data_IF_767484486114
#
_entry.id   IF_767484486114
#
_cell.length_a   1.000
_cell.length_b   1.000
_cell.length_c   1.000
_cell.angle_alpha   90.00
_cell.angle_beta   90.00
_cell.angle_gamma   90.00
#
_symmetry.space_group_name_H-M   'P 1'
#
loop_
_entity.id
_entity.type
_entity.pdbx_description
1 polymer ?
#
# COMPACT_ATOMS: atom_id res chain seq x y z
N UNK A 1 17.53 7.00 12.62
CA UNK A 1 17.07 8.18 13.02
C UNK A 1 16.09 8.43 14.25
N UNK A 2 16.18 9.59 14.69
CA UNK A 2 14.87 9.30 16.18
C UNK A 2 13.39 9.60 15.63
N UNK A 3 12.11 8.90 16.01
CA UNK A 3 11.44 8.65 15.35
C UNK A 3 10.36 9.76 16.20
N UNK A 4 10.71 10.18 17.32
CA UNK A 4 9.77 10.77 18.20
C UNK A 4 10.45 13.01 17.98
N UNK A 5 10.80 13.00 17.00
CA UNK A 5 11.37 14.35 16.66
C UNK A 5 9.51 14.95 16.17
N UNK A 6 10.23 16.66 16.53
CA UNK A 6 8.78 16.92 15.35
C UNK A 6 8.81 17.16 14.35
N UNK A 7 9.65 16.82 13.41
CA UNK A 7 9.39 16.69 12.31
C UNK A 7 9.01 15.12 11.75
N UNK A 8 10.08 14.47 11.95
CA UNK A 8 9.61 12.43 12.35
C UNK A 8 7.65 12.52 12.52
N UNK A 9 7.38 13.39 13.74
CA UNK A 9 5.94 12.88 14.11
C UNK A 9 4.96 13.76 12.99
N UNK A 10 5.76 15.01 12.40
CA UNK A 10 4.65 15.98 11.84
C UNK A 10 4.74 14.88 10.00
N UNK A 11 5.55 14.47 9.67
CA UNK A 11 5.56 13.43 8.82
C UNK A 11 4.81 12.27 8.67
N UNK A 12 5.06 11.84 9.65
CA UNK A 12 4.37 10.42 9.92
C UNK A 12 2.96 10.58 10.23
N UNK A 13 2.56 11.98 11.12
CA UNK A 13 0.93 12.04 11.14
C UNK A 13 0.48 12.72 9.88
N UNK A 14 1.29 13.10 8.92
CA UNK A 14 0.66 13.37 7.29
C UNK A 14 0.39 12.19 6.41
N UNK A 15 1.65 11.41 6.57
CA UNK A 15 1.75 9.86 6.22
C UNK A 15 0.38 8.88 6.84
N UNK A 16 0.15 8.97 7.96
CA UNK A 16 -0.74 8.12 8.71
C UNK A 16 -2.67 8.73 8.40
N UNK A 17 -2.56 10.03 8.03
CA UNK A 17 -3.82 11.20 7.21
C UNK A 17 -4.10 10.60 5.91
N UNK A 18 -2.43 10.44 4.87
CA UNK A 18 -2.99 10.18 3.86
C UNK A 18 -3.70 8.66 3.64
N UNK A 19 -2.69 7.47 4.44
CA UNK A 19 -3.54 6.01 4.69
C UNK A 19 -4.54 6.09 4.98
N UNK A 20 -5.47 6.34 6.08
CA UNK A 20 -6.29 6.56 5.72
C UNK A 20 -7.55 6.88 4.79
N UNK A 21 -7.43 8.34 4.52
CA UNK A 21 -7.67 8.53 3.26
C UNK A 21 -8.13 7.94 2.13
N UNK A 22 -6.50 7.30 1.51
CA UNK A 22 -6.26 6.58 0.75
C UNK A 22 -7.32 4.80 0.93
N UNK A 23 -7.78 4.53 2.16
CA UNK A 23 -8.43 3.27 2.50
C UNK A 23 -9.90 3.44 2.32
N UNK A 24 -10.32 4.62 2.48
CA UNK A 24 -11.77 5.51 2.30
C UNK A 24 -12.52 5.80 1.15
N UNK A 25 -11.68 6.78 0.89
CA UNK A 25 -12.21 7.06 -0.29
C UNK A 25 -11.37 7.29 -1.52
N UNK A 26 -10.26 7.47 -1.69
CA UNK A 26 -9.39 6.75 -3.17
C UNK A 26 -8.66 5.59 -2.90
N UNK A 27 -9.04 4.47 -3.62
CA UNK A 27 -8.00 3.36 -3.89
C UNK A 27 -7.18 3.66 -4.86
N UNK A 28 -5.90 3.83 -4.27
CA UNK A 28 -4.69 4.56 -4.96
C UNK A 28 -3.71 5.53 -4.28
N UNK A 29 -4.20 6.59 -3.25
CA UNK A 29 -3.72 7.35 -2.82
C UNK A 29 -2.53 6.74 -1.66
N UNK A 30 -2.70 5.80 -1.79
CA UNK A 30 -1.96 5.59 -0.71
C UNK A 30 -0.25 4.50 -0.79
N UNK A 31 -0.08 5.46 -2.29
CA UNK A 31 1.05 5.46 -3.29
C UNK A 31 1.83 6.56 -2.43
N UNK A 32 1.12 7.65 -2.18
CA UNK A 32 1.84 8.67 -1.00
C UNK A 32 2.66 8.44 0.30
N UNK A 33 1.64 7.27 0.82
CA UNK A 33 2.18 7.19 2.50
C UNK A 33 3.75 6.53 2.59
N UNK A 34 4.04 5.96 1.05
CA UNK A 34 5.31 5.15 1.44
C UNK A 34 6.90 6.10 1.52
N UNK A 35 6.62 7.02 0.72
CA UNK A 35 7.42 7.72 0.05
C UNK A 35 7.43 8.76 1.66
N UNK A 36 6.29 9.24 2.30
CA UNK A 36 6.48 10.08 3.57
C UNK A 36 6.87 9.51 4.83
N UNK A 37 6.56 7.75 4.96
CA UNK A 37 7.83 6.90 5.56
C UNK A 37 8.79 6.81 5.31
N UNK A 38 8.88 6.78 4.26
CA UNK A 38 10.45 6.42 3.89
C UNK A 38 11.47 7.77 4.00
N UNK A 39 10.91 8.96 3.97
CA UNK A 39 11.45 9.71 5.07
C UNK A 39 11.81 9.67 6.72
N UNK A 40 11.17 8.96 7.43
CA UNK A 40 10.97 8.73 8.65
C UNK A 40 12.06 7.89 9.03
N UNK A 41 12.10 6.98 8.64
CA UNK A 41 12.38 5.23 8.32
C UNK A 41 13.63 5.09 7.59
N UNK A 42 14.36 4.37 7.60
CA UNK A 42 15.63 3.20 6.57
C UNK A 42 14.95 1.89 6.18
N UNK A 43 14.94 0.71 5.49
CA UNK A 43 14.83 -0.42 4.88
C UNK A 43 14.14 -0.66 5.63
N UNK A 44 14.14 -1.66 6.24
CA UNK A 44 12.82 -3.05 7.04
C UNK A 44 12.06 -2.01 7.98
N UNK A 45 13.08 -0.97 8.45
CA UNK A 45 11.72 0.29 9.90
C UNK A 45 10.62 0.33 8.82
N UNK A 46 10.74 1.08 7.59
CA UNK A 46 9.64 1.64 6.79
C UNK A 46 8.68 0.31 6.75
N UNK A 47 8.40 -1.01 5.97
CA UNK A 47 7.71 -1.87 6.34
C UNK A 47 7.16 -2.08 7.84
N UNK A 48 7.80 -1.90 8.73
CA UNK A 48 7.60 -2.33 9.87
C UNK A 48 6.59 -1.31 10.87
N UNK A 49 6.69 0.17 10.39
CA UNK A 49 5.76 1.14 10.68
C UNK A 49 4.56 1.17 10.06
N UNK A 50 5.13 1.49 8.68
CA UNK A 50 3.92 1.70 7.97
C UNK A 50 2.46 0.23 7.90
N UNK A 51 2.94 -1.08 8.10
CA UNK A 51 2.38 -1.79 8.30
C UNK A 51 1.07 -2.19 9.29
N UNK A 52 0.97 -1.73 10.62
CA UNK A 52 0.16 -1.45 11.47
C UNK A 52 -0.50 0.10 11.44
N UNK A 53 -0.24 0.96 11.16
CA UNK A 53 -0.51 2.15 10.48
C UNK A 53 -1.61 1.76 9.24
N UNK A 54 -1.37 0.89 8.54
CA UNK A 54 -2.12 0.37 7.32
C UNK A 54 -3.61 -0.51 8.01
N UNK A 55 -3.37 -1.37 9.17
CA UNK A 55 -3.92 -2.56 9.84
C UNK A 55 -4.94 -1.72 10.16
N UNK A 56 -4.42 -0.56 10.28
CA UNK A 56 -5.31 0.28 11.49
C UNK A 56 -6.90 0.79 10.56
N UNK A 57 -5.95 1.52 9.68
CA UNK A 57 -7.31 2.13 8.32
C UNK A 57 -7.97 0.59 7.60
N UNK A 58 -7.18 -0.01 7.79
CA UNK A 58 -8.05 -1.62 7.03
C UNK A 58 -9.27 -1.81 8.07
N UNK A 59 -9.22 -2.20 8.82
CA UNK A 59 -9.87 -2.55 10.50
C UNK A 59 -11.63 -1.09 9.85
N UNK A 60 -11.12 0.09 9.71
CA UNK A 60 -12.05 0.97 9.52
C UNK A 60 -12.83 1.03 8.53
N UNK A 61 -12.07 0.67 7.31
CA UNK A 61 -12.32 0.31 5.64
C UNK A 61 -13.16 -0.90 5.34
N UNK A 62 -13.24 -2.42 6.40
CA UNK A 62 -13.42 -3.38 6.11
C UNK A 62 -14.57 -3.56 6.95
N UNK A 63 -14.81 -2.51 8.48
CA UNK A 63 -15.62 -2.59 8.87
C UNK A 63 -17.06 -1.49 8.62
N UNK A 64 -17.23 -0.66 7.47
CA UNK A 64 -18.11 0.12 6.64
C UNK A 64 -18.37 -0.28 5.47
N UNK A 65 -17.57 -0.92 4.94
CA UNK A 65 -17.62 -1.21 3.51
C UNK A 65 -17.83 -2.65 2.91
N UNK A 66 -17.44 -3.85 4.30
CA UNK A 66 -17.62 -5.25 3.67
C UNK A 66 -18.68 -5.83 3.15
N UNK A 67 -19.88 -5.10 3.11
CA UNK A 67 -21.22 -5.43 2.66
C UNK A 67 -21.11 -5.55 1.01
N UNK A 68 -20.14 -4.66 0.53
CA UNK A 68 -20.60 -4.58 -1.09
C UNK A 68 -18.94 -5.11 -1.68
N UNK A 69 -18.80 -6.26 -0.92
CA UNK A 69 -17.21 -6.79 -1.55
C UNK A 69 -17.40 -8.08 -2.49
N UNK A 70 -17.24 -7.76 -3.22
CA UNK A 70 -16.90 -9.23 -4.35
C UNK A 70 -15.93 -9.87 -4.27
N UNK A 71 -16.17 -11.30 -3.49
CA UNK A 71 -15.35 -12.53 -3.38
C UNK A 71 -15.38 -13.17 -4.07
N UNK A 72 -16.20 -13.59 -5.15
CA UNK A 72 -15.72 -13.57 -6.68
C UNK A 72 -14.72 -13.35 -7.26
N UNK A 73 -14.05 -12.36 -7.02
CA UNK A 73 -12.89 -11.31 -7.39
C UNK A 73 -11.53 -12.04 -6.98
N UNK A 74 -11.87 -11.82 -5.55
CA UNK A 74 -10.84 -12.70 -4.29
C UNK A 74 -10.30 -13.38 -4.23
N UNK A 75 -11.15 -14.88 -4.26
CA UNK A 75 -10.62 -16.22 -4.18
C UNK A 75 -10.00 -16.66 -5.00
N UNK A 76 -10.07 -16.27 -6.22
CA UNK A 76 -9.02 -16.85 -7.66
C UNK A 76 -7.79 -15.63 -7.40
N UNK A 77 -7.72 -14.43 -6.64
CA UNK A 77 -6.35 -13.95 -6.47
C UNK A 77 -5.86 -14.58 -5.30
N UNK A 78 -5.86 -14.99 -4.50
CA UNK A 78 -5.61 -15.42 -3.66
C UNK A 78 -4.25 -16.45 -3.46
N UNK A 79 -4.30 -17.66 -4.52
CA UNK A 79 -3.20 -18.10 -4.52
C UNK A 79 -2.11 -17.47 -5.66
N UNK A 80 -2.08 -16.39 -6.34
CA UNK A 80 -1.38 -15.90 -6.84
C UNK A 80 -0.39 -14.55 -5.89
N UNK A 81 -1.49 -13.81 -5.01
CA UNK A 81 -1.14 -12.79 -4.53
C UNK A 81 0.20 -13.56 -3.45
N UNK A 82 -0.40 -15.40 -3.20
CA UNK A 82 0.52 -15.94 -2.40
C UNK A 82 1.69 -15.99 -2.82
N UNK A 83 1.83 -16.29 -4.24
CA UNK A 83 3.08 -16.72 -5.28
C UNK A 83 4.30 -15.27 -5.28
N UNK A 84 3.17 -13.95 -4.85
CA UNK A 84 3.37 -12.72 -5.16
C UNK A 84 4.52 -12.69 -3.67
N UNK A 85 3.67 -13.14 -2.55
CA UNK A 85 4.45 -12.77 -1.29
C UNK A 85 6.05 -14.14 -1.13
N UNK A 86 5.73 -14.63 -1.72
CA UNK A 86 6.95 -15.89 -2.00
C UNK A 86 7.76 -15.24 -2.97
N UNK A 87 7.81 -14.47 -4.03
CA UNK A 87 8.67 -13.59 -4.58
C UNK A 87 9.15 -12.83 -3.43
N UNK A 88 8.61 -11.77 -3.50
CA UNK A 88 8.64 -10.90 -2.28
C UNK A 88 9.52 -11.23 -1.22
N UNK A 89 9.36 -12.34 -0.37
CA UNK A 89 10.07 -12.69 0.66
C UNK A 89 11.32 -13.35 0.14
N UNK A 90 11.40 -14.28 -0.77
CA UNK A 90 13.00 -13.94 -1.02
C UNK A 90 13.50 -13.07 -1.48
N UNK A 91 13.13 -12.57 -2.01
CA UNK A 91 13.63 -10.59 -2.18
C UNK A 91 14.37 -10.47 -1.25
N UNK A 92 13.41 -10.14 -0.04
CA UNK A 92 13.73 -10.15 1.41
C UNK A 92 14.90 -10.53 2.06
N UNK A 93 14.98 -12.01 1.73
CA UNK A 93 15.77 -13.08 2.72
C UNK A 93 16.98 -12.28 1.58
N UNK A 94 17.22 -12.38 0.26
CA UNK A 94 18.47 -11.92 -0.41
C UNK A 94 18.86 -11.11 -0.68
N UNK A 95 18.42 -9.68 -0.58
CA UNK A 95 18.18 -8.50 -0.68
C UNK A 95 18.19 -7.60 0.65
N UNK A 96 17.54 -8.10 1.56
CA UNK A 96 17.36 -7.36 2.43
C UNK A 96 17.67 -6.83 3.74
N UNK A 97 19.55 -7.32 3.53
CA UNK A 97 20.01 -6.60 3.95
C UNK A 97 20.99 -5.37 3.70
N UNK A 98 20.80 -5.13 2.17
CA UNK A 98 21.02 -4.11 1.77
C UNK A 98 20.03 -3.40 1.47
N UNK A 99 20.73 -2.12 2.38
CA UNK A 99 19.41 -1.03 2.32
C UNK A 99 19.56 0.01 0.79
N UNK A 100 20.31 0.09 0.53
CA UNK A 100 20.24 1.00 -0.94
C UNK A 100 19.48 0.08 -1.75
N UNK A 101 20.02 -1.61 -2.04
CA UNK A 101 18.72 -1.99 -3.05
C UNK A 101 17.53 -2.22 -2.67
N UNK A 102 17.39 -2.26 -1.58
CA UNK A 102 16.02 -2.15 -1.05
C UNK A 102 15.13 -0.77 -1.52
N UNK A 103 15.82 0.03 -1.33
CA UNK A 103 15.41 1.62 -1.95
C UNK A 103 15.33 1.75 -2.89
N UNK A 104 16.33 1.40 -4.20
CA UNK A 104 16.21 0.90 -5.73
C UNK A 104 15.05 0.10 -5.94
N UNK A 105 14.78 -0.65 -5.56
CA UNK A 105 13.71 -1.42 -5.77
C UNK A 105 12.24 -1.06 -5.38
N UNK A 106 11.83 -0.49 -4.15
CA UNK A 106 11.03 0.25 -3.78
C UNK A 106 10.61 1.47 -4.91
N UNK A 107 11.66 2.55 -5.02
CA UNK A 107 11.43 3.56 -6.04
C UNK A 107 11.04 3.11 -7.45
N UNK A 108 11.82 2.08 -8.17
CA UNK A 108 11.69 1.35 -9.53
C UNK A 108 10.17 0.69 -9.23
N UNK A 109 9.58 0.10 -8.13
CA UNK A 109 8.17 -0.10 -8.08
C UNK A 109 7.32 0.89 -7.98
N UNK A 110 7.09 2.03 -7.72
CA UNK A 110 6.25 3.39 -7.49
C UNK A 110 6.79 3.83 -8.44
N UNK A 111 7.92 3.86 -9.60
CA UNK A 111 7.78 4.35 -11.07
C UNK A 111 6.80 3.89 -11.69
N UNK A 112 7.35 2.37 -11.58
CA UNK A 112 6.47 0.97 -12.90
C UNK A 112 5.06 1.79 -12.48
N UNK A 113 4.60 1.18 -11.24
CA UNK A 113 3.17 1.64 -10.58
C UNK A 113 2.60 3.30 -10.89
N UNK A 114 3.11 4.67 -11.04
CA UNK A 114 3.15 5.56 -11.48
C UNK A 114 2.54 5.34 -12.91
N UNK A 115 4.04 4.96 -13.70
CA UNK A 115 4.02 4.70 -15.38
C UNK A 115 2.39 3.88 -15.93
N UNK A 116 2.05 3.09 -15.40
CA UNK A 116 0.69 1.87 -15.54
C UNK A 116 0.00 2.55 -15.05
N UNK A 117 -0.43 3.40 -13.79
CA UNK A 117 -1.31 4.42 -13.89
C UNK A 117 -1.62 5.39 -14.97
N UNK A 118 -1.00 6.07 -15.17
CA UNK A 118 -0.61 7.32 -16.42
C UNK A 118 -1.24 6.30 -17.51
N UNK A 119 -0.71 5.01 -18.17
CA UNK A 119 -1.04 4.87 -19.08
C UNK A 119 -2.91 4.17 -19.65
N UNK A 120 -3.20 3.80 -17.79
CA UNK A 120 -4.53 3.49 -17.91
C UNK A 120 -5.34 5.04 -18.33
N UNK A 121 -5.27 5.82 -17.81
CA UNK A 121 -6.15 7.47 -17.55
C UNK A 121 -5.55 7.86 -19.06
N UNK A 122 -5.09 7.53 -19.63
CA UNK A 122 -4.93 7.54 -21.52
C UNK A 122 -5.54 7.00 -22.34
N UNK A 123 -5.64 5.16 -22.06
CA UNK A 123 -6.56 4.40 -22.95
C UNK A 123 -7.53 3.75 -22.41
N UNK A 124 -8.83 5.02 -22.02
CA UNK A 124 -10.25 4.59 -21.33
C UNK A 124 -10.95 3.21 -22.39
N UNK A 125 -9.97 2.12 -21.93
CA UNK A 125 -10.66 0.45 -22.10
C UNK A 125 -11.91 0.53 -21.51
N UNK A 126 -13.08 -0.38 -21.98
CA UNK A 126 -14.06 -0.38 -21.64
C UNK A 126 -13.62 -1.39 -20.74
N UNK A 127 -14.85 -1.73 -19.94
CA UNK A 127 -15.26 -2.82 -18.97
C UNK A 127 -15.11 -4.01 -19.55
N UNK A 128 -14.26 -5.22 -18.74
CA UNK A 128 -14.29 -6.46 -19.25
C UNK A 128 -14.13 -7.57 -18.12
N UNK A 129 -14.31 -8.46 -18.85
CA UNK A 129 -14.07 -9.94 -18.00
C UNK A 129 -12.62 -9.95 -17.48
N UNK A 130 -12.10 -10.48 -16.19
CA UNK A 130 -11.22 -10.98 -15.51
C UNK A 130 -10.63 -12.21 -16.50
N UNK A 131 -9.78 -12.09 -17.49
CA UNK A 131 -8.78 -13.73 -17.42
C UNK A 131 -8.25 -14.26 -16.47
N UNK A 132 -8.62 -16.03 -16.95
CA UNK A 132 -7.23 -16.16 -15.64
C UNK A 132 -5.66 -15.72 -15.65
N UNK A 133 -5.37 -15.64 -16.62
CA UNK A 133 -3.74 -15.04 -16.98
C UNK A 133 -3.52 -13.48 -16.67
N UNK A 134 -4.64 -12.82 -16.40
CA UNK A 134 -4.73 -11.82 -15.65
C UNK A 134 -4.76 -11.67 -14.52
N UNK A 135 -6.12 -12.50 -13.92
CA UNK A 135 -6.07 -12.71 -12.63
C UNK A 135 -4.75 -13.03 -11.78
N UNK A 136 -3.77 -14.09 -12.00
CA UNK A 136 -2.22 -14.56 -12.16
C UNK A 136 -1.55 -13.70 -11.68
N UNK A 137 -1.41 -12.72 -13.56
CA UNK A 137 -0.67 -11.59 -13.34
C UNK A 137 -0.76 -10.65 -12.44
N UNK A 138 -1.84 -10.01 -12.32
CA UNK A 138 -2.36 -8.68 -11.36
C UNK A 138 -1.95 -9.59 -9.84
N UNK A 139 -2.43 -10.77 -9.54
CA UNK A 139 -2.41 -11.19 -8.31
C UNK A 139 -1.05 -11.24 -7.83
N UNK A 140 -0.28 -11.82 -8.82
CA UNK A 140 1.56 -12.46 -8.49
C UNK A 140 1.91 -10.84 -8.08
N UNK A 141 1.83 -9.62 -9.58
CA UNK A 141 2.16 -8.30 -9.24
C UNK A 141 2.10 -7.57 -8.03
N UNK A 142 0.45 -7.64 -8.00
CA UNK A 142 -0.18 -6.57 -6.55
C UNK A 142 0.20 -7.62 -5.41
N UNK A 143 0.56 -8.94 -4.80
CA UNK A 143 1.23 -9.61 -3.80
C UNK A 143 2.73 -9.42 -3.91
N UNK A 144 3.60 -9.18 -4.74
CA UNK A 144 5.03 -8.92 -4.92
C UNK A 144 5.08 -7.78 -4.35
N UNK A 145 4.36 -6.47 -5.09
CA UNK A 145 4.53 -5.31 -4.86
C UNK A 145 3.85 -4.71 -3.47
N UNK A 146 2.69 -5.25 -2.89
CA UNK A 146 2.31 -5.17 -1.32
C UNK A 146 3.49 -5.58 -0.75
N UNK A 147 3.89 -6.60 -0.44
CA UNK A 147 4.72 -7.15 -0.20
C UNK A 147 6.53 -6.43 0.03
N UNK A 148 7.12 -5.80 -1.20
CA UNK A 148 8.16 -5.24 -1.19
C UNK A 148 8.14 -3.73 -0.53
N UNK A 149 7.07 -3.44 -1.21
CA UNK A 149 7.21 -1.52 -1.00
C UNK A 149 5.33 -1.00 -0.38
N UNK A 150 4.37 -2.06 -0.08
CA UNK A 150 3.15 -1.62 0.34
C UNK A 150 2.39 -0.68 -1.17
N UNK A 151 2.66 -0.69 -2.36
CA UNK A 151 2.47 0.08 -3.29
C UNK A 151 1.47 -0.47 -4.03
N UNK A 152 1.12 -1.83 -4.00
CA UNK A 152 0.24 -2.90 -4.80
C UNK A 152 -1.32 -1.85 -5.10
N UNK A 153 -1.67 -0.57 -4.62
CA UNK A 153 -2.87 0.39 -4.81
C UNK A 153 -3.26 0.43 -5.79
N UNK A 154 -2.55 0.82 -6.76
CA UNK A 154 -2.64 0.92 -8.25
C UNK A 154 -3.06 -0.32 -8.89
N UNK A 155 -1.76 -0.98 -8.78
CA UNK A 155 -2.24 -2.53 -9.49
C UNK A 155 -3.42 -2.89 -9.33
N UNK A 156 -3.89 -3.55 -7.93
CA UNK A 156 -5.23 -3.72 -7.58
C UNK A 156 -6.47 -3.06 -8.09
N UNK A 157 -6.38 -1.47 -8.26
CA UNK A 157 -7.39 -0.63 -8.48
C UNK A 157 -7.60 -0.63 -9.76
N UNK A 158 -6.18 -0.90 -10.90
CA UNK A 158 -6.07 -1.42 -12.22
C UNK A 158 -6.85 -2.59 -12.60
N UNK A 159 -6.63 -3.52 -12.20
CA UNK A 159 -7.59 -4.83 -12.25
C UNK A 159 -8.94 -4.63 -12.13
N UNK A 160 -9.11 -4.47 -10.49
CA UNK A 160 -10.96 -3.97 -10.60
C UNK A 160 -11.70 -3.01 -11.06
N UNK A 161 -11.19 -1.70 -11.49
CA UNK A 161 -11.88 -1.09 -11.81
C UNK A 161 -11.77 -1.51 -13.56
N UNK A 162 -11.07 -2.29 -14.08
CA UNK A 162 -11.18 -2.91 -15.30
C UNK A 162 -12.15 -3.95 -15.63
N UNK A 163 -12.45 -4.46 -14.38
CA UNK A 163 -13.42 -5.31 -14.18
C UNK A 163 -15.22 -4.53 -14.45
N UNK A 164 -15.22 -3.18 -14.32
CA UNK A 164 -16.29 -2.55 -13.57
C UNK A 164 -16.72 -2.56 -12.82
N UNK A 165 -16.03 -2.49 -11.58
CA UNK A 165 -16.45 -2.39 -10.29
C UNK A 165 -16.89 -1.19 -9.94
N UNK A 166 -18.23 -0.65 -9.75
CA UNK A 166 -18.91 0.20 -9.14
C UNK A 166 -17.97 0.93 -8.10
N UNK A 167 -18.06 1.85 -7.52
CA UNK A 167 -17.30 2.75 -6.44
C UNK A 167 -16.69 1.76 -5.04
N UNK A 168 -18.36 1.96 -4.97
CA UNK A 168 -18.48 0.82 -3.34
C UNK A 168 -17.99 -0.25 -3.48
N UNK A 169 -18.69 -1.28 -4.50
CA UNK A 169 -17.78 -2.77 -4.38
C UNK A 169 -16.93 -2.60 -4.77
N UNK A 170 -15.52 -1.40 -5.71
CA UNK A 170 -14.21 -1.24 -5.59
C UNK A 170 -14.00 -0.90 -3.96
N UNK A 171 -14.18 -0.05 -3.67
CA UNK A 171 -13.89 0.21 -1.77
C UNK A 171 -13.91 -0.87 -1.32
N UNK A 172 -15.17 -1.13 -1.07
CA UNK A 172 -15.18 -3.22 0.20
C UNK A 172 -14.62 -4.07 -0.30
N UNK A 173 -14.16 -4.13 -1.97
CA UNK A 173 -13.48 -5.70 -2.60
C UNK A 173 -12.08 -4.91 -1.91
N UNK A 174 -11.33 -3.87 -2.38
CA UNK A 174 -9.89 -3.33 -1.96
C UNK A 174 -9.74 -3.71 -0.23
N UNK A 175 -10.94 -3.10 0.21
CA UNK A 175 -10.20 -3.01 1.54
C UNK A 175 -10.34 -4.47 2.12
N UNK A 176 -11.34 -5.70 2.04
CA UNK A 176 -11.06 -7.07 2.73
C UNK A 176 -9.92 -7.32 1.43
N UNK A 177 -9.64 -7.25 0.54
CA UNK A 177 -8.06 -7.68 -0.17
C UNK A 177 -7.06 -7.09 0.45
N UNK A 178 -6.84 -5.39 0.90
CA UNK A 178 -5.84 -5.03 1.66
C UNK A 178 -5.66 -5.51 3.13
N UNK A 179 -6.69 -5.65 3.67
CA UNK A 179 -6.74 -6.32 5.09
C UNK A 179 -6.09 -7.86 5.00
N UNK A 180 -6.79 -8.75 4.14
CA UNK A 180 -6.00 -9.85 4.27
C UNK A 180 -4.44 -9.78 4.17
N UNK A 181 -3.93 -9.20 2.93
CA UNK A 181 -2.61 -9.56 2.70
C UNK A 181 -2.14 -8.74 3.66
N UNK A 182 -2.41 -7.37 4.09
CA UNK A 182 -1.34 -7.01 5.42
C UNK A 182 -1.94 -7.85 6.54
N UNK A 183 -2.75 -8.59 6.99
CA UNK A 183 -2.59 -9.34 8.13
C UNK A 183 -1.80 -10.93 7.98
N UNK A 184 -1.98 -10.95 6.77
CA UNK A 184 -0.56 -12.05 6.03
C UNK A 184 0.17 -11.70 6.07
N UNK A 185 1.12 -10.83 5.60
CA UNK A 185 2.13 -10.14 6.33
C UNK A 185 3.23 -10.27 7.64
N UNK A 186 2.21 -10.20 8.34
CA UNK A 186 2.40 -10.12 9.74
C UNK A 186 3.42 -11.12 10.13
N UNK A 187 2.91 -12.89 10.23
CA UNK A 187 3.91 -13.76 10.41
C UNK A 187 5.27 -13.70 9.28
N UNK A 188 4.93 -13.22 8.00
CA UNK A 188 6.36 -13.56 7.71
C UNK A 188 7.36 -12.60 7.75
N UNK A 189 7.25 -11.06 7.83
CA UNK A 189 7.84 -10.19 8.46
C UNK A 189 8.85 -10.89 9.63
N UNK A 190 7.71 -11.43 10.84
CA UNK A 190 8.42 -11.97 12.17
C UNK A 190 9.37 -13.29 11.53
N UNK A 191 9.02 -13.78 10.58
CA UNK A 191 10.03 -14.84 10.38
C UNK A 191 11.36 -14.39 9.57
N UNK A 192 10.80 -13.23 8.64
CA UNK A 192 12.01 -12.79 7.88
C UNK A 192 13.18 -12.19 8.97
N UNK A 193 12.65 -11.49 10.11
CA UNK A 193 12.93 -10.25 11.20
C UNK A 193 13.82 -12.19 12.40
N UNK A 194 13.18 -13.04 12.54
CA UNK A 194 14.03 -13.93 13.03
C UNK A 194 15.12 -14.77 12.93
N UNK A 195 15.14 -15.03 11.07
CA UNK A 195 15.80 -15.49 10.46
C UNK A 195 16.72 -14.59 9.42
N UNK A 196 16.84 -13.69 9.49
CA UNK A 196 17.52 -12.69 8.83
C UNK A 196 18.38 -11.65 9.59
N UNK A 197 19.81 -11.82 8.52
CA UNK A 197 20.71 -10.55 9.77
C UNK A 197 20.50 -9.16 9.08
N UNK A 198 19.12 -8.84 8.66
CA UNK A 198 18.53 -7.51 8.39
C UNK A 198 18.28 -6.92 9.35
N UNK A 199 17.74 -7.30 10.75
CA UNK A 199 17.09 -6.46 12.18
C UNK A 199 16.03 -6.91 11.57
N UNK A 200 15.06 -6.20 12.44
CA UNK A 200 13.78 -6.69 12.88
C UNK A 200 12.56 -5.82 12.55
N UNK A 201 11.56 -6.27 12.00
CA UNK A 201 10.25 -5.73 11.91
C UNK A 201 9.72 -5.52 13.47
N UNK A 202 8.62 -4.33 13.28
CA UNK A 202 7.90 -4.24 14.51
C UNK A 202 8.67 -4.32 16.20
N UNK A 203 9.60 -3.15 15.91
CA UNK A 203 10.30 -3.14 17.15
C UNK A 203 9.51 -2.06 18.21
N UNK A 204 9.74 -2.14 19.57
CA UNK A 204 8.90 -1.81 20.72
C UNK A 204 8.48 -0.08 20.49
N UNK A 205 9.96 0.61 19.73
CA UNK A 205 10.00 1.64 19.66
C UNK A 205 9.47 2.07 18.62
N UNK A 206 8.86 1.57 17.22
CA UNK A 206 8.02 1.81 15.91
C UNK A 206 6.57 1.16 16.38
N UNK A 207 6.42 0.26 17.15
CA UNK A 207 4.91 0.15 17.45
C UNK A 207 4.50 1.32 18.65
N UNK A 208 4.82 2.02 19.44
CA UNK A 208 5.01 2.95 20.44
C UNK A 208 4.33 4.03 19.23
N UNK A 209 5.38 4.47 18.44
CA UNK A 209 5.23 5.66 17.15
C UNK A 209 4.26 5.68 16.39
N UNK A 210 3.61 4.44 16.07
CA UNK A 210 2.41 3.48 15.40
C UNK A 210 1.12 3.83 16.20
N UNK A 211 1.16 3.62 17.40
CA UNK A 211 0.26 3.90 18.43
C UNK A 211 0.20 5.56 18.72
N UNK A 212 1.09 6.53 18.75
CA UNK A 212 0.74 8.08 18.35
C UNK A 212 0.38 8.40 17.37
N UNK A 213 1.01 7.79 15.88
CA UNK A 213 0.30 7.63 14.57
C UNK A 213 -1.65 7.75 14.67
N UNK A 214 -1.90 6.64 15.51
CA UNK A 214 -3.25 6.19 15.57
C UNK A 214 -4.52 7.15 15.00
N UNK A 215 -4.37 8.12 16.15
CA UNK A 215 -5.46 9.27 16.04
C UNK A 215 -5.65 9.96 14.57
N UNK A 216 -4.10 10.07 13.80
CA UNK A 216 -4.48 10.73 12.53
C UNK A 216 -4.93 9.52 11.66
N UNK A 217 -4.52 8.65 11.54
CA UNK A 217 -5.18 7.51 11.21
C UNK A 217 -6.92 7.77 10.66
N UNK A 218 -7.51 7.50 12.14
CA UNK A 218 -8.91 8.20 12.41
C UNK A 218 -9.05 9.49 11.79
N UNK A 219 -8.32 10.20 11.85
CA UNK A 219 -8.89 11.61 11.29
C UNK A 219 -8.66 11.28 9.58
N UNK A 220 -7.90 10.92 9.20
CA UNK A 220 -7.52 10.25 7.75
C UNK A 220 -8.80 9.78 7.28
N UNK A 221 -9.37 8.48 7.76
CA UNK A 221 -10.39 7.46 7.47
C UNK A 221 -11.57 8.17 8.03
N UNK A 222 -11.66 8.85 8.42
CA UNK A 222 -13.28 9.96 8.89
C UNK A 222 -13.50 11.03 7.65
N UNK A 223 -12.06 11.74 7.46
CA UNK A 223 -12.11 12.37 6.66
C UNK A 223 -12.54 11.66 4.95
N UNK A 224 -11.69 11.02 4.56
CA UNK A 224 -12.19 10.03 3.65
C UNK A 224 -13.58 9.74 3.63
N UNK A 225 -13.88 9.24 3.80
CA UNK A 225 -15.55 8.72 4.07
C UNK A 225 -16.42 10.15 4.07
N UNK A 226 -15.89 11.03 4.61
CA UNK A 226 -16.88 12.29 4.27
C UNK A 226 -16.28 13.24 2.80
N UNK A 227 -15.24 13.05 2.30
CA UNK A 227 -14.84 13.62 1.44
C UNK A 227 -15.11 12.42 -0.14
N UNK A 228 -15.68 11.08 0.25
CA UNK A 228 -15.93 10.21 -1.02
C UNK A 228 -17.04 11.00 -2.05
N UNK A 229 -17.85 11.80 -1.40
CA UNK A 229 -18.69 12.11 -1.97
C UNK A 229 -18.89 13.41 -3.32
N UNK A 230 -17.39 13.95 -2.74
CA UNK A 230 -17.35 15.34 -3.30
C UNK A 230 -16.11 15.77 -3.88
N UNK A 231 -15.24 14.38 -4.05
CA UNK A 231 -14.02 14.60 -4.88
C UNK A 231 -13.91 14.61 -6.14
N UNK A 232 -12.87 15.91 -6.57
CA UNK A 232 -12.89 15.65 -8.14
C UNK A 232 -11.60 14.77 -8.52
N UNK A 233 -11.63 13.30 -8.60
CA UNK A 233 -11.33 12.51 -8.53
C UNK A 233 -9.57 12.79 -9.74
N UNK A 234 -9.94 13.58 -10.58
CA UNK A 234 -8.87 13.71 -11.23
C UNK A 234 -7.67 14.60 -11.07
N UNK A 235 -7.58 15.57 -10.22
CA UNK A 235 -6.97 16.43 -9.48
C UNK A 235 -6.17 15.94 -8.59
N UNK A 236 -6.40 15.46 -7.80
CA UNK A 236 -6.19 14.30 -6.36
C UNK A 236 -5.28 13.10 -6.80
N UNK A 237 -5.51 12.69 -8.19
CA UNK A 237 -5.03 11.48 -9.08
C UNK A 237 -3.74 11.99 -9.26
N UNK A 238 -3.84 13.01 -9.63
CA UNK A 238 -1.85 14.21 -10.34
C UNK A 238 -1.72 14.05 -8.98
N UNK A 239 -2.29 14.49 -7.91
CA UNK A 239 -1.29 15.40 -7.05
C UNK A 239 -0.68 13.56 -6.34
N UNK A 240 -1.39 12.94 -6.48
CA UNK A 240 -0.88 11.61 -5.91
C UNK A 240 0.57 11.51 -6.95
N UNK A 241 0.05 11.15 -7.57
CA UNK A 241 1.32 10.67 -8.86
C UNK A 241 2.45 11.52 -8.92
N UNK A 242 2.12 12.53 -8.91
CA UNK A 242 3.43 13.16 -8.63
C UNK A 242 4.19 13.65 -7.65
N UNK A 243 3.70 13.58 -6.39
CA UNK A 243 4.48 13.46 -5.25
C UNK A 243 4.93 11.72 -4.91
N UNK A 244 4.05 10.70 -5.76
CA UNK A 244 5.03 9.79 -5.35
C UNK A 244 6.23 9.80 -6.23
N UNK A 245 5.90 10.11 -7.37
CA UNK A 245 7.20 10.42 -8.57
C UNK A 245 8.37 11.20 -7.13
N UNK A 246 8.23 12.14 -6.82
CA UNK A 246 8.92 12.76 -6.27
C UNK A 246 9.42 11.88 -5.11
N UNK A 247 8.40 11.20 -4.26
CA UNK A 247 9.07 10.11 -3.12
C UNK A 247 10.11 9.31 -4.09
N UNK A 248 10.02 8.48 -5.30
CA UNK A 248 10.87 7.50 -5.82
C UNK A 248 12.13 8.12 -6.03
N UNK A 249 12.12 9.37 -6.29
CA UNK A 249 13.22 10.34 -7.33
C UNK A 249 14.24 10.37 -6.22
N UNK A 250 13.47 11.02 -4.85
CA UNK A 250 14.42 11.08 -3.30
C UNK A 250 15.03 9.16 -2.75
N UNK A 251 14.31 8.35 -2.79
CA UNK A 251 15.04 7.34 -2.77
C UNK A 251 15.53 6.66 -3.71
N UNK A 252 16.34 7.41 -4.69
CA UNK A 252 16.74 6.68 -6.24
C UNK A 252 18.34 7.91 -6.05
N UNK A 253 17.80 8.97 -5.19
CA UNK A 253 18.97 9.88 -4.91
C UNK A 253 19.87 9.84 -3.38
N UNK A 254 19.19 9.29 -2.54
CA UNK A 254 19.36 9.27 -1.05
C UNK A 254 20.86 8.29 -1.02
#
# INVERSE_FOLDING_TARGET
MDLFTASAIAIGALAAVVTGLSKTALPGAGLLAVPLFAVVAEGRGIPGITLPVLLFADVFAVSWYRHHTRWDLLRPLAAWVVAGFAIGTTFFVVVGSNVRALEVVIALGIVTVVALQIARIVRDTPPRHATPTETAMYGTAGGFTTFVSNSAGPIMNTYLVGLGLDRTALVGTSAWFYFAVNLAKIPVYLAIGAWSTGGRFFTVESLKYDLLLFPFVVIGVYGGRALLPRLHDRFFLWLVLALSLAGAVKLLLA
#
